data_IF_307412073938
#
_entry.id   IF_307412073938
#
_cell.length_a   1.000
_cell.length_b   1.000
_cell.length_c   1.000
_cell.angle_alpha   90.00
_cell.angle_beta   90.00
_cell.angle_gamma   90.00
#
_symmetry.space_group_name_H-M   'P 1'
#
loop_
_entity.id
_entity.type
_entity.pdbx_description
1 polymer ?
#
# COMPACT_ATOMS: atom_id res chain seq x y z
N UNK A 1 1.60 -4.66 32.96
CA UNK A 1 0.27 -5.10 33.12
C UNK A 1 -0.36 -4.88 31.95
N UNK A 2 -1.38 -5.67 31.16
CA UNK A 2 -2.12 -5.20 30.10
C UNK A 2 -3.35 -3.67 30.70
N UNK A 3 -2.63 -2.56 29.92
CA UNK A 3 -3.42 -1.34 30.26
C UNK A 3 -4.87 -1.62 29.57
N UNK A 4 -5.89 -1.20 30.61
CA UNK A 4 -7.49 -1.71 30.00
C UNK A 4 -7.87 -0.21 29.55
N UNK A 5 -7.78 -0.13 28.17
CA UNK A 5 -8.87 0.78 27.28
C UNK A 5 -9.81 1.11 27.49
N UNK A 6 -10.66 1.90 28.27
CA UNK A 6 -11.89 2.43 28.11
C UNK A 6 -12.06 2.64 27.05
N UNK A 7 -12.63 2.19 25.96
CA UNK A 7 -13.24 2.29 24.85
C UNK A 7 -14.42 2.95 24.93
N UNK A 8 -15.00 4.26 24.75
CA UNK A 8 -16.29 4.78 24.51
C UNK A 8 -16.16 4.36 22.50
N UNK A 9 -17.70 4.23 22.26
CA UNK A 9 -17.95 3.84 21.44
C UNK A 9 -18.16 5.12 20.65
N UNK A 10 -17.50 5.04 19.33
CA UNK A 10 -17.50 6.03 18.81
C UNK A 10 -18.69 6.58 17.86
N UNK A 11 -19.32 7.81 18.23
CA UNK A 11 -20.57 7.90 17.70
C UNK A 11 -20.58 7.61 15.80
N UNK A 12 -21.36 7.73 15.59
CA UNK A 12 -21.62 7.87 13.61
C UNK A 12 -20.99 8.58 12.83
N UNK A 13 -19.73 8.52 12.32
CA UNK A 13 -19.18 9.22 11.65
C UNK A 13 -17.70 9.45 12.45
N UNK A 14 -17.23 9.25 13.39
CA UNK A 14 -16.48 9.14 14.10
C UNK A 14 -15.28 8.06 14.14
N UNK A 15 -14.12 8.54 13.86
CA UNK A 15 -12.57 7.77 13.38
C UNK A 15 -12.38 7.31 15.23
N UNK A 16 -12.35 6.14 15.28
CA UNK A 16 -12.30 5.02 16.23
C UNK A 16 -10.84 5.63 17.14
N UNK A 17 -9.99 6.66 17.19
CA UNK A 17 -9.04 7.01 18.11
C UNK A 17 -8.96 7.84 18.69
N UNK A 18 -8.65 7.52 20.17
CA UNK A 18 -8.17 8.06 20.94
C UNK A 18 -6.55 6.93 20.99
N UNK A 19 -5.82 7.41 20.69
CA UNK A 19 -4.53 6.76 20.68
C UNK A 19 -4.06 7.47 21.82
N UNK A 20 -4.27 6.76 22.82
CA UNK A 20 -3.31 6.88 24.06
C UNK A 20 -1.88 6.64 23.66
N UNK A 21 -0.90 6.52 24.55
CA UNK A 21 0.07 6.76 24.99
C UNK A 21 0.94 6.29 23.49
N UNK A 22 1.43 6.74 22.50
CA UNK A 22 2.70 5.93 21.78
C UNK A 22 3.50 5.52 22.33
N UNK A 23 3.91 3.72 22.48
CA UNK A 23 4.83 3.41 22.87
C UNK A 23 6.48 3.04 22.18
N UNK A 24 6.25 3.04 20.97
CA UNK A 24 7.66 3.25 20.63
C UNK A 24 7.85 4.15 20.01
N UNK A 25 9.47 4.67 19.76
CA UNK A 25 10.19 6.14 19.83
C UNK A 25 9.42 6.23 18.00
N UNK A 26 9.24 7.64 18.33
CA UNK A 26 9.46 7.91 17.01
C UNK A 26 10.33 8.23 15.57
N UNK A 27 10.75 7.03 14.93
CA UNK A 27 11.57 7.12 14.19
C UNK A 27 11.56 7.85 12.66
N UNK A 28 12.47 8.52 12.06
CA UNK A 28 12.38 9.36 11.15
C UNK A 28 13.06 8.75 10.21
N UNK A 29 13.16 8.81 8.84
CA UNK A 29 14.53 8.17 7.82
C UNK A 29 15.64 9.20 7.63
N UNK A 30 16.74 8.55 7.90
CA UNK A 30 17.83 9.16 7.30
C UNK A 30 17.86 9.51 5.98
N UNK A 31 18.80 10.54 5.29
CA UNK A 31 18.74 11.44 4.28
C UNK A 31 19.16 9.86 3.15
N UNK A 32 18.13 9.99 2.26
CA UNK A 32 18.24 8.96 1.22
C UNK A 32 17.98 7.19 1.91
N UNK A 33 17.26 7.21 2.65
CA UNK A 33 16.92 5.86 3.39
C UNK A 33 15.64 5.70 2.64
N UNK A 34 16.15 4.55 1.95
CA UNK A 34 14.96 3.70 0.67
C UNK A 34 13.66 2.78 1.73
N UNK A 35 12.65 3.01 1.38
CA UNK A 35 11.68 1.63 2.06
C UNK A 35 11.24 1.27 0.69
N UNK A 36 11.07 -0.29 0.53
CA UNK A 36 10.34 -1.29 -0.37
C UNK A 36 9.02 -2.03 0.19
N UNK A 37 8.10 -1.86 -0.35
CA UNK A 37 6.55 -2.22 0.10
C UNK A 37 6.18 -3.19 -1.51
N UNK A 38 6.11 -4.24 -0.66
CA UNK A 38 6.05 -5.32 -1.61
C UNK A 38 4.32 -6.49 -1.72
N UNK A 39 3.42 -6.12 -2.71
CA UNK A 39 2.04 -6.38 -2.50
C UNK A 39 1.68 -7.28 -3.29
N UNK A 40 1.13 -7.98 -3.10
CA UNK A 40 0.57 -9.38 -3.66
C UNK A 40 -0.84 -10.08 -2.81
N UNK A 41 -1.54 -9.19 -2.84
CA UNK A 41 -3.04 -8.98 -2.21
C UNK A 41 -3.94 -8.55 -2.57
N UNK A 42 -5.45 -9.49 -2.68
CA UNK A 42 -6.23 -8.76 -3.05
C UNK A 42 -7.01 -7.63 -3.06
N UNK A 43 -7.30 -6.60 -3.92
CA UNK A 43 -7.91 -5.70 -3.24
C UNK A 43 -9.49 -5.98 -2.25
N UNK A 44 -9.98 -6.95 -2.91
CA UNK A 44 -11.39 -7.47 -2.13
C UNK A 44 -11.31 -7.85 -0.58
N UNK A 45 -9.71 -8.00 0.32
CA UNK A 45 -9.61 -7.80 1.11
C UNK A 45 -9.01 -6.80 1.96
N UNK A 46 -10.29 -6.02 1.54
CA UNK A 46 -9.77 -4.34 2.03
C UNK A 46 -8.80 -3.63 2.92
N UNK A 47 -8.64 -4.67 4.19
CA UNK A 47 -8.23 -4.41 5.30
C UNK A 47 -6.09 -4.29 5.12
N UNK A 48 -6.42 -5.43 4.77
CA UNK A 48 -4.64 -5.61 4.31
C UNK A 48 -4.10 -4.90 3.58
N UNK A 49 -4.56 -4.71 2.11
CA UNK A 49 -4.02 -3.95 1.37
C UNK A 49 -4.28 -2.32 1.68
N UNK A 50 -5.25 -1.94 2.42
CA UNK A 50 -5.47 -0.64 2.86
C UNK A 50 -4.69 0.38 3.64
N UNK A 51 -4.32 -0.86 4.52
CA UNK A 51 -3.54 -1.06 5.88
C UNK A 51 -1.76 -0.65 5.69
N UNK A 52 -1.58 -1.43 4.76
CA UNK A 52 -0.44 -1.52 4.21
C UNK A 52 -0.04 -0.23 3.29
N UNK A 53 -1.15 0.17 2.29
CA UNK A 53 -0.95 1.57 1.80
C UNK A 53 -1.20 2.91 2.73
N UNK A 54 -1.86 2.69 3.75
CA UNK A 54 -1.49 3.88 4.95
C UNK A 54 -0.34 4.09 5.34
N UNK A 55 0.21 2.51 5.71
CA UNK A 55 1.16 2.24 6.40
C UNK A 55 2.76 3.14 5.34
N UNK A 56 2.23 2.74 4.53
CA UNK A 56 3.34 3.38 2.98
C UNK A 56 3.70 4.79 3.17
N UNK A 57 2.29 5.46 3.66
CA UNK A 57 2.12 6.92 3.19
C UNK A 57 3.09 7.36 4.63
N UNK A 58 2.69 6.75 5.68
CA UNK A 58 3.23 7.09 6.93
C UNK A 58 4.80 7.08 6.82
N UNK A 59 5.49 6.21 5.95
CA UNK A 59 6.63 6.10 5.38
C UNK A 59 7.76 6.76 4.36
N UNK A 60 6.40 7.39 3.81
CA UNK A 60 6.72 8.46 2.78
C UNK A 60 6.92 10.16 3.93
N UNK A 61 6.12 10.42 4.74
CA UNK A 61 5.90 11.45 5.63
C UNK A 61 6.60 11.06 6.72
N UNK A 62 7.58 10.22 6.63
CA UNK A 62 8.84 10.23 8.23
C UNK A 62 10.10 9.75 7.20
N UNK A 63 9.89 10.81 5.75
CA UNK A 63 11.23 10.74 4.78
C UNK A 63 11.54 9.61 4.06
N UNK A 64 11.22 8.43 3.71
CA UNK A 64 11.54 7.46 3.37
C UNK A 64 11.65 7.73 1.99
N UNK A 65 12.49 7.35 1.08
CA UNK A 65 12.32 7.41 0.06
C UNK A 65 11.25 6.02 -0.27
N UNK A 66 10.40 6.17 -1.17
CA UNK A 66 9.53 4.65 -0.75
C UNK A 66 9.30 4.37 -2.20
N UNK A 67 9.29 3.09 -2.40
CA UNK A 67 9.07 2.35 -3.74
C UNK A 67 8.03 1.11 -3.43
N UNK A 68 7.27 1.01 -3.88
CA UNK A 68 5.85 0.14 -4.03
C UNK A 68 5.89 -0.96 -5.48
N UNK A 69 6.00 -1.77 -5.25
CA UNK A 69 6.14 -3.02 -6.02
C UNK A 69 4.58 -3.52 -6.01
N UNK A 70 3.48 -3.46 -6.95
CA UNK A 70 2.60 -4.67 -6.98
C UNK A 70 2.70 -5.33 -8.10
N UNK A 71 2.67 -6.65 -7.62
CA UNK A 71 2.29 -8.11 -8.29
C UNK A 71 1.65 -9.13 -8.13
N UNK A 72 1.52 -10.43 -8.79
CA UNK A 72 0.19 -11.26 -8.52
C UNK A 72 -1.00 -10.29 -8.30
N UNK A 73 -1.74 -10.65 -7.57
CA UNK A 73 -3.41 -10.18 -7.42
C UNK A 73 -2.99 -8.55 -6.79
N UNK A 74 -2.11 -7.98 -6.37
CA UNK A 74 -1.74 -6.76 -6.03
C UNK A 74 -1.96 -5.84 -7.17
N UNK A 75 -1.69 -6.26 -8.25
CA UNK A 75 -1.37 -5.48 -9.90
C UNK A 75 -3.61 -4.69 -9.91
N UNK A 76 -4.06 -5.59 -8.98
CA UNK A 76 -5.49 -5.18 -9.13
C UNK A 76 -6.02 -3.93 -8.80
N UNK A 77 -4.95 -3.36 -7.62
CA UNK A 77 -5.30 -2.15 -6.75
C UNK A 77 -4.92 -1.08 -7.58
N UNK A 78 -4.37 -1.31 -8.65
CA UNK A 78 -3.92 0.14 -9.90
C UNK A 78 -4.75 0.38 -10.81
N UNK A 79 -5.48 -0.81 -11.16
CA UNK A 79 -6.44 -0.60 -12.11
C UNK A 79 -7.51 0.78 -12.00
N UNK A 80 -7.56 1.72 -13.03
CA UNK A 80 -8.54 2.95 -12.66
C UNK A 80 -9.74 2.20 -13.43
N UNK A 81 -9.95 1.65 -14.22
CA UNK A 81 -10.98 0.82 -15.25
C UNK A 81 -11.86 -0.18 -14.41
N UNK A 82 -11.40 -1.29 -13.70
CA UNK A 82 -12.63 -2.24 -13.09
C UNK A 82 -12.70 -2.16 -11.45
N UNK A 83 -14.26 -1.64 -11.03
CA UNK A 83 -14.98 -1.74 -10.45
C UNK A 83 -14.79 -3.17 -9.53
N UNK A 84 -14.44 -2.72 -8.49
CA UNK A 84 -14.26 -3.74 -6.89
C UNK A 84 -15.47 -3.38 -6.34
N UNK A 85 -16.10 -4.64 -5.68
CA UNK A 85 -17.13 -4.65 -4.75
C UNK A 85 -16.68 -3.52 -3.46
N UNK A 86 -17.71 -3.27 -2.96
CA UNK A 86 -17.54 -1.91 -1.53
C UNK A 86 -17.13 -3.07 -0.60
N UNK A 87 -15.88 -2.60 0.06
CA UNK A 87 -15.12 -3.14 1.57
C UNK A 87 -15.85 -2.77 2.61
N UNK A 88 -16.23 -3.09 3.44
CA UNK A 88 -16.23 -2.19 5.13
C UNK A 88 -17.89 -1.15 5.07
N UNK A 89 -17.79 -0.44 4.98
CA UNK A 89 -18.77 0.86 5.81
C UNK A 89 -18.66 1.57 4.16
N UNK A 90 -19.89 2.38 4.44
CA UNK A 90 -20.06 3.28 3.07
C UNK A 90 -19.08 4.48 2.92
N UNK A 91 -18.55 4.87 3.73
CA UNK A 91 -16.93 5.51 3.86
C UNK A 91 -15.55 5.15 3.51
N UNK A 92 -15.35 3.68 3.03
CA UNK A 92 -14.64 3.01 2.66
C UNK A 92 -14.70 2.28 1.32
N UNK A 93 -15.53 2.47 0.28
CA UNK A 93 -15.90 2.19 -0.68
C UNK A 93 -14.91 1.31 -1.45
N UNK A 94 -14.54 -0.02 -1.12
CA UNK A 94 -13.46 -0.91 -1.62
C UNK A 94 -12.41 -0.07 -2.40
N UNK A 95 -12.38 -0.30 -4.00
CA UNK A 95 -11.28 -0.16 -4.73
C UNK A 95 -11.01 1.44 -4.85
N UNK A 96 -12.27 2.48 -4.36
CA UNK A 96 -11.97 4.28 -4.86
C UNK A 96 -11.21 4.56 -3.38
N UNK A 97 -11.32 3.85 -2.73
CA UNK A 97 -10.35 4.31 -1.03
C UNK A 97 -8.95 3.34 -1.52
N UNK A 98 -8.54 2.60 -1.96
CA UNK A 98 -7.67 1.82 -2.75
C UNK A 98 -7.09 3.28 -3.33
N UNK A 99 -7.61 3.62 -4.48
CA UNK A 99 -7.48 3.78 -5.79
C UNK A 99 -6.79 5.43 -5.16
N UNK A 100 -7.57 5.78 -4.54
CA UNK A 100 -7.16 7.50 -4.05
C UNK A 100 -5.95 7.17 -2.87
N UNK A 101 -6.07 6.28 -2.11
CA UNK A 101 -4.60 6.13 -1.56
C UNK A 101 -3.50 5.85 -2.69
N UNK A 102 -3.35 4.94 -3.27
CA UNK A 102 -2.65 5.25 -4.47
C UNK A 102 -1.84 6.53 -5.18
N UNK A 103 -3.29 7.39 -5.34
CA UNK A 103 -3.03 8.40 -5.80
C UNK A 103 -2.67 9.89 -5.12
N UNK A 104 -2.44 9.66 -3.63
CA UNK A 104 -2.31 10.40 -2.54
C UNK A 104 -0.78 9.79 -2.55
N UNK A 105 -0.26 8.57 -2.59
CA UNK A 105 1.46 7.82 -2.15
C UNK A 105 2.03 8.46 -3.48
N UNK A 106 1.18 8.70 -4.50
CA UNK A 106 2.01 9.18 -5.78
C UNK A 106 2.49 10.67 -5.56
N UNK A 107 1.08 11.36 -5.31
CA UNK A 107 1.53 13.10 -5.29
C UNK A 107 2.39 13.26 -4.12
N UNK A 108 2.98 12.52 -3.08
CA UNK A 108 3.31 12.65 -1.40
C UNK A 108 4.70 12.08 -2.09
N UNK A 109 5.56 11.56 -3.62
CA UNK A 109 6.12 11.38 -3.65
C UNK A 109 7.04 9.97 -4.01
N UNK A 110 5.66 8.65 -3.64
CA UNK A 110 6.38 7.22 -3.94
C UNK A 110 6.67 6.90 -5.06
N UNK A 111 7.40 5.82 -5.60
CA UNK A 111 7.26 5.33 -7.19
C UNK A 111 6.62 3.90 -7.13
N UNK A 112 5.58 4.30 -7.85
CA UNK A 112 5.06 2.70 -7.60
C UNK A 112 4.73 2.10 -8.79
N UNK A 113 5.10 0.31 -8.87
CA UNK A 113 5.63 -0.30 -9.86
C UNK A 113 4.04 -1.16 -10.26
N UNK A 114 3.88 -2.13 -11.05
CA UNK A 114 2.72 -2.52 -11.67
C UNK A 114 3.38 -3.48 -12.48
N UNK A 115 3.44 -5.24 -12.06
CA UNK A 115 4.12 -5.94 -12.94
C UNK A 115 3.01 -6.63 -14.31
N UNK A 116 3.44 -6.27 -15.36
CA UNK A 116 3.05 -6.17 -16.45
C UNK A 116 2.43 -7.92 -17.24
N UNK A 117 3.48 -8.93 -16.58
CA UNK A 117 2.60 -10.22 -16.67
C UNK A 117 1.47 -10.58 -15.71
N UNK A 118 1.30 -10.37 -14.28
CA UNK A 118 0.36 -10.28 -13.79
C UNK A 118 -0.73 -9.51 -14.34
N UNK A 119 -0.43 -8.41 -14.72
CA UNK A 119 -1.96 -7.47 -15.73
C UNK A 119 -1.94 -8.25 -16.49
N UNK A 120 -1.99 -8.19 -17.85
CA UNK A 120 -1.72 -9.18 -19.29
C UNK A 120 -2.47 -10.67 -18.73
N UNK A 121 -1.29 -11.10 -18.15
CA UNK A 121 -1.37 -12.76 -18.38
C UNK A 121 -2.63 -13.33 -17.10
N UNK A 122 -2.70 -12.65 -15.91
CA UNK A 122 -3.59 -13.24 -15.08
C UNK A 122 -4.72 -12.52 -14.91
N UNK A 123 -4.96 -11.44 -14.94
CA UNK A 123 -6.31 -10.25 -15.27
C UNK A 123 -6.54 -9.65 -16.07
N UNK A 124 -6.19 -9.82 -17.44
CA UNK A 124 -6.57 -9.38 -18.46
C UNK A 124 -6.75 -7.85 -19.09
N UNK A 125 -5.38 -6.80 -18.41
CA UNK A 125 -6.06 -5.26 -18.47
C UNK A 125 -4.52 -4.78 -19.00
N UNK A 126 -4.53 -3.34 -19.60
CA UNK A 126 -3.17 -3.54 -20.09
C UNK A 126 -2.79 -1.76 -19.43
N UNK A 127 -1.47 -1.41 -19.97
CA UNK A 127 -0.99 0.12 -19.18
C UNK A 127 -1.49 1.02 -19.23
N UNK A 128 -2.99 0.69 -19.98
CA UNK A 128 -3.69 2.32 -20.33
C UNK A 128 -5.12 2.11 -19.10
N UNK A 129 -4.94 1.11 -18.76
CA UNK A 129 -5.97 1.03 -17.64
C UNK A 129 -5.72 1.30 -16.41
N UNK A 130 -3.96 1.52 -16.17
CA UNK A 130 -3.57 1.79 -14.93
C UNK A 130 -3.96 3.39 -14.25
N UNK A 131 -3.74 3.47 -12.97
CA UNK A 131 -4.06 5.12 -12.31
C UNK A 131 -2.58 5.73 -13.12
N UNK A 132 -2.98 7.10 -13.69
CA UNK A 132 -2.28 7.77 -13.57
C UNK A 132 -1.07 8.02 -12.80
N UNK A 133 1.00 7.88 -13.37
CA UNK A 133 1.71 7.56 -12.56
C UNK A 133 1.92 6.42 -12.17
N UNK A 134 1.42 5.66 -12.17
CA UNK A 134 1.75 4.16 -11.58
C UNK A 134 2.49 3.89 -13.08
N UNK A 135 3.91 2.83 -12.89
CA UNK A 135 4.73 2.47 -13.88
C UNK A 135 4.56 1.02 -14.32
N UNK A 136 4.55 0.11 -15.34
CA UNK A 136 4.42 -1.36 -15.67
C UNK A 136 6.04 -1.52 -15.54
N UNK A 137 6.00 -2.63 -15.06
CA UNK A 137 7.63 -3.35 -15.32
C UNK A 137 7.67 -4.70 -15.59
N UNK A 138 8.65 -5.22 -16.04
CA UNK A 138 9.19 -6.65 -15.93
C UNK A 138 8.14 -7.32 -14.81
N UNK A 139 8.23 -8.69 -15.55
CA UNK A 139 7.71 -9.45 -14.33
C UNK A 139 9.75 -9.97 -13.61
N UNK A 140 10.43 -9.97 -14.81
CA UNK A 140 11.76 -10.47 -14.10
C UNK A 140 12.35 -9.31 -12.98
N UNK A 141 11.77 -8.72 -13.33
CA UNK A 141 12.06 -7.24 -11.82
C UNK A 141 11.48 -7.35 -10.62
N UNK A 142 10.61 -8.08 -10.41
CA UNK A 142 9.39 -8.56 -9.33
C UNK A 142 11.13 -8.91 -8.07
N UNK A 143 11.65 -10.26 -8.48
CA UNK A 143 12.80 -10.30 -7.81
C UNK A 143 14.16 -9.13 -7.22
N UNK A 144 14.32 -9.09 -8.64
CA UNK A 144 15.55 -8.31 -8.58
C UNK A 144 15.04 -7.06 -7.77
N UNK A 145 14.11 -6.29 -7.91
CA UNK A 145 13.76 -5.08 -6.90
C UNK A 145 13.63 -5.27 -5.52
N UNK A 146 13.38 -7.12 -4.78
CA UNK A 146 13.45 -7.09 -3.59
C UNK A 146 15.16 -7.29 -3.46
N UNK A 147 15.92 -7.93 -4.67
CA UNK A 147 17.51 -8.35 -4.17
C UNK A 147 17.86 -6.84 -3.75
N UNK A 148 17.31 -5.99 -4.55
CA UNK A 148 18.38 -4.65 -4.65
C UNK A 148 17.63 -3.70 -3.54
N UNK A 149 16.44 -3.82 -2.86
CA UNK A 149 15.96 -3.50 -1.67
C UNK A 149 17.05 -4.36 -0.49
N UNK A 150 17.16 -5.36 -0.28
CA UNK A 150 17.73 -6.30 0.22
C UNK A 150 19.32 -5.51 0.53
N UNK A 151 20.47 -5.69 -0.78
CA UNK A 151 21.77 -5.40 -0.77
C UNK A 151 21.49 -3.48 -0.58
N UNK A 152 21.04 -2.92 -0.18
CA UNK A 152 20.36 -1.51 -0.56
C UNK A 152 20.25 -1.27 1.48
N UNK A 153 20.18 -2.29 1.97
CA UNK A 153 19.99 -2.31 3.53
C UNK A 153 18.14 -1.52 3.70
N UNK A 154 17.32 -1.08 2.65
CA UNK A 154 16.56 -0.60 2.56
C UNK A 154 15.39 -1.37 3.55
N UNK A 155 14.54 -0.67 3.93
CA UNK A 155 13.11 -0.67 4.78
C UNK A 155 12.48 -1.71 3.99
N UNK A 156 12.11 -2.99 4.49
CA UNK A 156 11.26 -3.80 3.53
C UNK A 156 9.72 -4.18 4.20
N UNK A 157 8.39 -3.86 3.51
CA UNK A 157 7.38 -4.63 3.97
C UNK A 157 6.55 -5.77 3.00
N UNK A 158 5.93 -6.38 3.69
CA UNK A 158 5.60 -7.41 2.57
C UNK A 158 4.39 -7.32 2.83
N UNK A 159 3.02 -8.30 2.01
CA UNK A 159 2.25 -8.44 2.08
C UNK A 159 2.19 -10.43 1.96
N UNK A 160 2.89 -10.92 2.13
CA UNK A 160 2.63 -12.37 1.68
C UNK A 160 2.37 -12.84 2.75
N UNK A 161 0.90 -13.61 2.61
CA UNK A 161 0.48 -14.18 3.66
C UNK A 161 0.71 -15.61 2.98
N UNK A 162 1.68 -16.55 3.95
CA UNK A 162 2.04 -18.07 3.72
C UNK A 162 0.50 -18.85 4.28
#
# INVERSE_FOLDING_TARGET
MPKTVNRTLPAEGEVMFNVEEKVFPDIQAKPGQKAFVFIHTVPYEGSVLLVNLLTSTRLVRKGFDVTIVLYGPGVLAASGTRGFPGVGQAAFPGHLAINDQLKVLLKEGATIYACRFAMGALYGFGEDDLIPGVKAFSPLDVLDSALTAWSEGAFQMNTWTV
#
